data_IF_909230477867
#
_entry.id   IF_909230477867
#
_cell.length_a   1.000
_cell.length_b   1.000
_cell.length_c   1.000
_cell.angle_alpha   90.00
_cell.angle_beta   90.00
_cell.angle_gamma   90.00
#
_symmetry.space_group_name_H-M   'P 1'
#
loop_
_entity.id
_entity.type
_entity.pdbx_description
1 polymer ?
#
# COMPACT_ATOMS: atom_id res chain seq x y z
N UNK A 1 27.20 -12.35 -0.19
CA UNK A 1 26.42 -12.46 -1.80
C UNK A 1 25.19 -13.77 -2.17
N UNK A 2 23.96 -13.34 -2.26
CA UNK A 2 22.80 -13.99 -1.97
C UNK A 2 22.44 -13.41 -3.51
N UNK A 3 21.93 -14.86 -4.22
CA UNK A 3 21.12 -15.20 -5.68
C UNK A 3 19.74 -15.62 -4.83
N UNK A 4 18.88 -14.94 -5.43
CA UNK A 4 17.81 -14.98 -5.21
C UNK A 4 16.68 -15.42 -6.23
N UNK A 5 16.54 -16.97 -6.83
CA UNK A 5 15.76 -17.04 -7.59
C UNK A 5 15.07 -18.60 -7.67
N UNK A 6 14.04 -18.69 -7.39
CA UNK A 6 13.39 -19.80 -8.48
C UNK A 6 11.50 -20.23 -7.91
N UNK A 7 10.47 -19.58 -9.23
CA UNK A 7 9.51 -20.03 -8.94
C UNK A 7 9.46 -20.91 -9.71
N UNK A 8 8.28 -22.25 -9.65
CA UNK A 8 8.53 -23.29 -9.96
C UNK A 8 7.23 -23.57 -11.31
N UNK A 9 7.43 -23.78 -12.38
CA UNK A 9 6.23 -23.54 -13.42
C UNK A 9 6.32 -25.10 -14.12
N UNK A 10 5.76 -25.92 -13.83
CA UNK A 10 5.65 -27.44 -14.87
C UNK A 10 4.06 -26.89 -15.63
N UNK A 11 4.02 -26.85 -16.47
CA UNK A 11 3.33 -27.11 -17.75
C UNK A 11 4.09 -28.00 -19.20
N UNK A 12 3.80 -28.78 -19.47
CA UNK A 12 3.79 -29.65 -20.74
C UNK A 12 2.53 -28.78 -22.05
N UNK A 13 3.31 -28.56 -23.29
CA UNK A 13 2.53 -27.75 -24.25
C UNK A 13 3.01 -28.59 -25.48
N UNK A 14 1.74 -29.54 -25.26
CA UNK A 14 1.75 -30.34 -27.36
C UNK A 14 1.33 -29.23 -28.12
N UNK A 15 2.29 -29.27 -29.26
CA UNK A 15 2.09 -28.18 -30.46
C UNK A 15 0.40 -28.59 -30.80
N UNK A 16 0.20 -27.27 -31.62
CA UNK A 16 -0.62 -26.80 -32.81
C UNK A 16 -0.65 -26.01 -33.58
N UNK A 17 -0.53 -25.61 -34.54
CA UNK A 17 -1.12 -24.43 -35.57
C UNK A 17 -1.52 -23.16 -35.57
N UNK A 18 -0.43 -22.81 -36.60
CA UNK A 18 -0.55 -21.81 -37.03
C UNK A 18 -1.72 -20.55 -37.35
N UNK A 19 -2.44 -19.75 -36.47
CA UNK A 19 -3.23 -18.46 -37.08
C UNK A 19 -3.12 -17.43 -36.21
N UNK A 20 -2.13 -16.23 -36.67
CA UNK A 20 -1.94 -15.33 -35.94
C UNK A 20 -3.30 -14.22 -36.79
N UNK A 21 -4.21 -14.11 -36.00
CA UNK A 21 -5.20 -12.94 -36.18
C UNK A 21 -4.48 -11.81 -35.77
N UNK A 22 -4.63 -11.24 -36.25
CA UNK A 22 -3.91 -9.71 -35.62
C UNK A 22 -4.53 -9.09 -34.76
N UNK A 23 -5.12 -9.17 -33.50
CA UNK A 23 -5.67 -8.88 -32.48
C UNK A 23 -4.97 -7.55 -32.57
N UNK A 24 -5.90 -6.67 -32.49
CA UNK A 24 -5.61 -5.17 -32.13
C UNK A 24 -5.18 -5.17 -30.76
N UNK A 25 -4.07 -4.65 -30.82
CA UNK A 25 -3.01 -4.49 -29.22
C UNK A 25 -4.29 -3.58 -28.36
N UNK A 26 -4.73 -3.87 -27.61
CA UNK A 26 -5.61 -3.66 -25.98
C UNK A 26 -4.37 -2.27 -25.75
N UNK A 27 -4.85 -1.25 -26.11
CA UNK A 27 -3.96 -0.23 -25.10
C UNK A 27 -4.18 -0.37 -24.06
N UNK A 28 -3.27 -0.65 -23.19
CA UNK A 28 -3.11 -0.77 -21.29
C UNK A 28 -3.01 0.32 -20.86
N UNK A 29 -3.96 0.71 -20.25
CA UNK A 29 -4.13 2.34 -19.46
C UNK A 29 -3.27 2.19 -18.30
N UNK A 30 -2.45 3.06 -18.07
CA UNK A 30 -1.63 3.05 -16.57
C UNK A 30 -2.17 4.27 -15.88
N UNK A 31 -2.98 3.85 -14.93
CA UNK A 31 -2.85 4.76 -13.38
C UNK A 31 -1.81 4.95 -12.74
N UNK A 32 -1.21 6.50 -12.81
CA UNK A 32 -0.90 6.49 -11.87
C UNK A 32 -1.45 7.12 -10.39
N UNK A 33 -1.09 6.44 -9.34
CA UNK A 33 -0.79 7.15 -7.63
C UNK A 33 0.10 7.91 -7.34
N UNK A 34 -0.59 8.96 -7.03
CA UNK A 34 0.45 10.18 -6.43
C UNK A 34 0.57 10.14 -5.04
N UNK A 35 0.95 9.97 -4.40
CA UNK A 35 0.78 10.45 -2.95
C UNK A 35 1.52 10.71 -2.13
N UNK A 36 1.76 12.02 -1.20
CA UNK A 36 2.69 12.46 -0.43
C UNK A 36 2.66 11.32 0.64
N UNK A 37 4.16 11.81 1.04
CA UNK A 37 4.46 10.69 2.13
C UNK A 37 4.93 11.56 3.17
N UNK A 38 4.46 11.23 4.37
CA UNK A 38 4.88 12.30 5.93
C UNK A 38 5.77 11.19 6.47
N UNK A 39 6.33 11.26 7.58
CA UNK A 39 7.06 10.88 8.36
C UNK A 39 7.68 11.86 9.22
N UNK A 40 7.38 11.59 11.47
CA UNK A 40 7.59 11.80 11.72
C UNK A 40 9.13 11.69 11.91
N UNK A 41 9.82 13.74 12.33
CA UNK A 41 11.64 13.51 12.50
C UNK A 41 11.81 11.98 13.07
N UNK A 42 11.02 12.08 14.41
CA UNK A 42 11.50 10.76 15.15
C UNK A 42 11.20 9.48 14.88
N UNK A 43 10.03 9.28 13.99
CA UNK A 43 10.02 7.86 13.22
C UNK A 43 11.52 7.65 11.91
N UNK A 44 11.34 9.20 11.27
CA UNK A 44 12.54 8.65 10.57
C UNK A 44 13.86 8.60 11.31
N UNK A 45 14.51 9.01 12.45
CA UNK A 45 15.46 8.82 13.02
C UNK A 45 15.47 7.26 13.43
N UNK A 46 14.44 6.95 13.92
CA UNK A 46 14.06 5.01 14.67
C UNK A 46 14.41 4.30 12.93
N UNK A 47 14.30 4.61 11.87
CA UNK A 47 14.82 3.46 10.78
C UNK A 47 16.40 3.69 10.62
N UNK A 48 16.53 5.36 10.53
CA UNK A 48 18.21 5.61 9.93
C UNK A 48 19.13 4.91 11.34
N UNK A 49 18.60 4.42 12.58
CA UNK A 49 19.65 4.16 13.94
C UNK A 49 19.51 1.97 13.21
N UNK A 50 18.56 1.93 12.44
CA UNK A 50 18.06 0.61 12.34
C UNK A 50 19.29 0.18 10.75
N UNK A 51 20.08 1.63 10.36
CA UNK A 51 20.58 1.34 9.14
C UNK A 51 19.27 1.05 7.50
N UNK A 52 18.60 1.54 8.02
CA UNK A 52 17.58 1.71 6.94
C UNK A 52 17.24 2.91 6.30
N UNK A 53 16.73 3.07 5.29
CA UNK A 53 15.92 4.74 4.69
C UNK A 53 15.22 4.05 4.48
N UNK A 54 14.36 4.70 5.28
CA UNK A 54 12.33 4.87 4.75
C UNK A 54 12.03 4.80 3.55
N UNK A 55 12.38 5.93 2.54
CA UNK A 55 12.49 6.76 1.63
C UNK A 55 12.71 4.99 0.03
N UNK A 56 13.53 4.67 0.48
CA UNK A 56 14.34 3.05 -0.21
C UNK A 56 13.46 2.12 0.21
N UNK A 57 12.73 2.07 1.32
CA UNK A 57 12.04 0.72 1.78
C UNK A 57 10.02 1.33 1.32
N UNK A 58 10.06 2.44 1.28
CA UNK A 58 8.44 2.71 0.76
C UNK A 58 8.76 2.61 -1.20
N UNK A 59 9.97 2.76 -1.86
CA UNK A 59 9.91 2.64 -3.08
C UNK A 59 10.16 1.21 -3.12
N UNK A 60 10.69 0.16 -2.75
CA UNK A 60 10.81 -1.12 -2.83
C UNK A 60 9.49 -1.72 -2.62
N UNK A 61 8.12 -1.32 -1.38
CA UNK A 61 7.02 -1.81 -1.66
C UNK A 61 6.02 -1.18 -2.61
N UNK A 62 6.27 -0.17 -3.24
CA UNK A 62 5.53 0.36 -4.22
C UNK A 62 6.10 -0.39 -5.69
N UNK A 63 6.95 -0.73 -5.84
CA UNK A 63 7.70 -1.78 -6.64
C UNK A 63 7.12 -3.35 -6.69
N UNK A 64 7.29 -3.56 -5.61
CA UNK A 64 6.87 -5.46 -5.38
C UNK A 64 5.57 -5.01 -5.75
N UNK A 65 4.53 -3.87 -5.09
CA UNK A 65 3.24 -3.75 -5.17
C UNK A 65 2.63 -3.67 -6.52
N UNK A 66 3.67 -2.67 -7.35
CA UNK A 66 3.11 -2.94 -8.34
C UNK A 66 2.85 -4.03 -9.46
N UNK A 67 4.27 -4.88 -9.40
CA UNK A 67 4.51 -6.09 -10.26
C UNK A 67 3.69 -6.89 -9.62
N UNK A 68 2.74 -7.33 -8.24
CA UNK A 68 1.97 -8.01 -7.72
C UNK A 68 0.36 -7.61 -8.79
N UNK A 69 0.13 -6.49 -8.52
CA UNK A 69 -1.35 -5.93 -8.72
C UNK A 69 -1.27 -6.22 -10.72
N UNK A 70 0.28 -5.80 -11.14
CA UNK A 70 0.18 -5.65 -12.46
C UNK A 70 -0.21 -7.18 -13.11
N UNK A 71 0.55 -8.01 -12.56
CA UNK A 71 0.43 -9.65 -13.16
C UNK A 71 -0.85 -9.60 -13.15
N UNK A 72 -1.90 -9.39 -12.44
CA UNK A 72 -3.52 -9.60 -12.23
C UNK A 72 -4.17 -8.70 -13.39
N UNK A 73 -4.24 -7.28 -13.59
CA UNK A 73 -4.98 -6.71 -14.01
C UNK A 73 -4.55 -6.58 -15.22
N UNK A 74 -3.65 -6.89 -15.79
CA UNK A 74 -3.27 -6.88 -17.33
C UNK A 74 -3.79 -8.29 -17.76
N UNK A 75 -4.13 -9.58 -17.31
CA UNK A 75 -5.11 -10.17 -17.89
C UNK A 75 -6.20 -9.90 -17.25
N UNK A 76 -7.04 -8.94 -17.14
CA UNK A 76 -8.29 -8.61 -17.16
C UNK A 76 -9.30 -7.65 -18.38
N UNK A 77 -10.57 -7.98 -18.96
CA UNK A 77 -11.18 -7.50 -19.44
C UNK A 77 -10.95 -6.58 -20.27
N UNK A 78 -10.49 -5.25 -19.71
CA UNK A 78 -10.17 -3.62 -19.58
C UNK A 78 -8.31 -4.08 -19.19
N UNK A 79 -7.13 -4.46 -19.76
CA UNK A 79 -6.44 -4.53 -19.24
C UNK A 79 -5.74 -3.08 -18.74
N UNK A 80 -4.67 -2.79 -17.41
CA UNK A 80 -4.86 -1.62 -16.61
C UNK A 80 -3.38 -2.25 -15.96
N UNK A 81 -2.62 -0.94 -15.91
CA UNK A 81 -1.42 -0.84 -15.29
C UNK A 81 -1.62 -0.26 -14.16
N UNK A 82 -1.05 -0.46 -12.81
CA UNK A 82 -0.50 0.87 -11.72
C UNK A 82 0.98 1.48 -11.38
N UNK A 83 0.75 2.61 -11.30
CA UNK A 83 2.34 3.03 -11.00
C UNK A 83 2.42 4.10 -9.63
N UNK A 84 2.60 3.23 -8.44
CA UNK A 84 2.70 4.44 -7.12
C UNK A 84 4.47 5.15 -7.07
N UNK A 85 4.00 6.59 -7.21
CA UNK A 85 4.85 7.71 -7.27
C UNK A 85 4.52 8.59 -5.68
N UNK A 86 5.47 7.92 -5.25
CA UNK A 86 5.97 8.71 -3.41
C UNK A 86 6.44 9.89 -3.80
N UNK A 87 5.60 11.00 -2.89
CA UNK A 87 6.35 12.52 -3.15
C UNK A 87 6.74 12.71 -1.72
N UNK A 88 8.06 12.30 -1.31
CA UNK A 88 8.64 12.39 0.10
C UNK A 88 8.41 13.70 0.78
N UNK A 89 7.67 14.50 1.75
CA UNK A 89 7.64 15.65 1.94
C UNK A 89 8.62 15.46 3.55
N UNK A 90 9.28 16.96 3.31
CA UNK A 90 10.36 17.21 4.39
C UNK A 90 10.05 17.62 5.58
N UNK A 91 9.24 19.00 5.24
CA UNK A 91 8.57 19.67 6.39
C UNK A 91 7.21 19.51 6.49
N UNK A 92 6.62 18.96 8.04
CA UNK A 92 5.43 18.93 7.96
C UNK A 92 4.65 20.10 8.64
N UNK A 93 3.51 20.39 7.59
CA UNK A 93 2.84 21.43 8.65
C UNK A 93 2.59 21.54 9.88
N UNK A 94 2.78 22.81 10.34
CA UNK A 94 2.73 23.43 12.22
C UNK A 94 1.12 22.87 12.59
N UNK A 95 0.38 22.66 12.09
CA UNK A 95 -0.87 21.97 12.44
C UNK A 95 -0.97 20.67 12.87
N UNK A 96 0.18 19.53 12.15
CA UNK A 96 -0.11 18.74 11.87
C UNK A 96 1.06 17.69 13.01
N UNK A 97 0.97 17.40 14.15
CA UNK A 97 1.64 16.77 15.24
C UNK A 97 1.92 15.21 15.19
N UNK A 98 2.93 14.95 14.45
CA UNK A 98 3.26 13.66 13.95
C UNK A 98 3.55 12.93 15.15
N UNK A 99 4.39 13.71 16.24
CA UNK A 99 4.91 12.57 17.30
C UNK A 99 3.93 12.92 18.18
N UNK A 100 2.84 13.18 18.30
CA UNK A 100 1.88 12.93 19.38
C UNK A 100 1.19 12.10 19.54
N UNK A 101 1.56 11.26 20.38
CA UNK A 101 0.90 9.89 20.75
C UNK A 101 0.08 10.01 21.93
N UNK A 102 -1.06 9.01 22.27
CA UNK A 102 -1.57 9.15 23.53
C UNK A 102 -2.60 9.71 23.60
N UNK A 103 -3.30 10.25 22.52
CA UNK A 103 -4.60 10.89 22.10
C UNK A 103 -5.62 9.75 21.58
N UNK A 104 -7.03 9.87 22.12
CA UNK A 104 -8.12 9.09 22.00
C UNK A 104 -8.08 8.54 20.33
N UNK A 105 -8.69 7.90 19.50
CA UNK A 105 -8.94 7.64 18.35
C UNK A 105 -9.62 9.00 17.25
N UNK A 106 -9.96 9.90 18.25
CA UNK A 106 -10.88 10.70 17.67
C UNK A 106 -9.83 11.64 17.61
N UNK A 107 -9.13 12.22 18.25
CA UNK A 107 -7.78 13.08 17.62
C UNK A 107 -7.47 12.19 16.81
N UNK A 108 -6.90 11.44 16.44
CA UNK A 108 -6.11 11.22 15.26
C UNK A 108 -6.84 11.24 14.33
N UNK A 109 -8.11 10.91 14.32
CA UNK A 109 -9.41 11.02 13.00
C UNK A 109 -9.46 13.27 13.08
N UNK A 110 -8.92 13.64 13.67
CA UNK A 110 -8.77 15.32 13.62
C UNK A 110 -7.62 15.32 12.52
N UNK A 111 -6.50 14.96 12.92
CA UNK A 111 -4.97 15.07 12.51
C UNK A 111 -5.07 14.78 11.11
N UNK A 112 -6.14 13.76 10.57
CA UNK A 112 -6.60 13.31 9.23
C UNK A 112 -7.33 14.55 8.49
N UNK A 113 -7.99 15.49 9.16
CA UNK A 113 -8.64 16.48 8.91
C UNK A 113 -7.80 17.54 8.42
N UNK A 114 -6.84 18.22 9.26
CA UNK A 114 -5.84 18.46 9.22
C UNK A 114 -4.92 19.04 7.65
N UNK A 115 -4.63 17.43 7.32
CA UNK A 115 -3.43 17.52 5.63
C UNK A 115 -5.54 17.68 4.97
N UNK A 116 -6.54 17.93 4.91
CA UNK A 116 -7.21 17.76 4.17
C UNK A 116 -7.15 19.43 3.30
N UNK A 117 -7.06 20.40 4.69
CA UNK A 117 -6.98 21.96 4.46
C UNK A 117 -5.54 22.44 3.07
N UNK A 118 -4.24 21.30 2.86
CA UNK A 118 -3.25 21.19 2.20
C UNK A 118 -3.23 20.66 0.91
N UNK A 119 -3.75 19.87 0.66
CA UNK A 119 -3.87 19.38 -0.35
C UNK A 119 -5.37 18.52 -0.77
N UNK A 120 -6.28 18.86 -1.66
CA UNK A 120 -7.22 17.98 -1.71
C UNK A 120 -7.27 16.66 -2.72
N UNK A 121 -6.17 17.10 -4.03
CA UNK A 121 -6.02 16.69 -5.31
C UNK A 121 -5.11 15.39 -4.95
N UNK A 122 -4.62 15.16 -3.96
CA UNK A 122 -3.19 14.29 -4.13
C UNK A 122 -3.92 13.69 -2.44
N UNK A 123 -3.20 11.96 -2.52
CA UNK A 123 -3.89 11.08 -1.47
C UNK A 123 -2.14 11.43 -0.44
N UNK A 124 -2.74 11.54 0.84
CA UNK A 124 -1.42 11.34 1.96
C UNK A 124 -1.08 9.71 2.67
N UNK A 125 -0.24 9.64 2.82
CA UNK A 125 0.45 8.83 3.57
C UNK A 125 1.23 9.28 4.55
N UNK A 126 0.75 9.29 6.29
CA UNK A 126 1.34 9.97 7.39
C UNK A 126 1.92 8.85 8.31
N UNK A 127 3.11 8.76 8.77
CA UNK A 127 3.94 7.64 9.74
C UNK A 127 3.94 8.36 11.04
N UNK A 128 3.26 7.88 12.08
CA UNK A 128 2.89 8.18 13.24
C UNK A 128 4.30 8.00 14.31
N UNK A 129 4.81 8.65 14.71
CA UNK A 129 5.67 7.90 16.07
C UNK A 129 5.37 6.77 17.31
N UNK A 130 4.72 6.33 17.38
CA UNK A 130 3.76 5.52 18.08
C UNK A 130 3.67 4.46 17.58
N UNK A 131 3.56 3.42 18.04
CA UNK A 131 3.23 2.07 18.46
C UNK A 131 1.66 1.68 18.40
N UNK A 132 0.90 0.82 17.38
CA UNK A 132 -0.34 0.38 17.23
C UNK A 132 -1.07 0.12 19.17
N UNK A 133 -0.35 -0.90 19.77
CA UNK A 133 -0.93 -1.14 20.59
C UNK A 133 -1.57 0.05 21.21
N UNK A 134 -1.54 0.60 21.73
CA UNK A 134 -2.48 1.64 22.95
C UNK A 134 -3.72 1.94 22.43
N UNK A 135 -4.14 1.17 20.90
CA UNK A 135 -5.61 1.25 20.26
C UNK A 135 -5.76 -0.06 19.51
N UNK A 136 -5.27 -1.00 20.48
CA UNK A 136 -5.51 -2.52 19.16
C UNK A 136 -6.59 -2.46 20.08
N UNK A 137 -7.74 -2.68 20.47
CA UNK A 137 -8.84 -3.09 20.80
C UNK A 137 -9.50 -2.22 19.67
N UNK A 138 -9.63 -1.06 19.37
CA UNK A 138 -10.02 -0.66 18.50
C UNK A 138 -10.05 -1.35 16.92
N UNK A 139 -8.88 -1.16 16.87
CA UNK A 139 -8.87 -2.74 15.64
C UNK A 139 -9.38 -4.28 15.44
N UNK A 140 -9.21 -4.59 17.05
CA UNK A 140 -9.66 -6.06 17.35
C UNK A 140 -10.92 -6.36 16.91
N UNK A 141 -11.80 -4.73 17.30
CA UNK A 141 -13.14 -4.85 17.26
C UNK A 141 -13.85 -4.78 15.92
N UNK A 142 -13.28 -3.90 14.67
CA UNK A 142 -13.41 -3.87 13.67
C UNK A 142 -12.72 -4.71 12.83
N UNK A 143 -12.19 -6.12 12.95
CA UNK A 143 -11.71 -7.12 12.32
C UNK A 143 -10.79 -6.77 12.12
N UNK A 144 -9.91 -5.33 11.97
CA UNK A 144 -8.67 -4.72 10.91
C UNK A 144 -7.39 -5.59 11.33
N UNK A 145 -7.08 -6.20 10.75
CA UNK A 145 -5.93 -6.71 10.35
C UNK A 145 -4.31 -5.75 11.20
N UNK A 146 -4.13 -4.98 9.64
CA UNK A 146 -3.31 -4.12 9.76
C UNK A 146 -3.48 -2.95 10.19
N UNK A 147 -3.12 -1.94 11.91
CA UNK A 147 -3.15 -1.08 12.29
C UNK A 147 -3.06 0.28 11.51
N UNK A 148 -4.53 1.02 10.96
CA UNK A 148 -4.29 2.22 10.13
C UNK A 148 -5.57 2.79 10.66
N UNK A 149 -5.57 4.02 10.15
CA UNK A 149 -6.63 5.52 10.10
C UNK A 149 -6.62 5.82 8.80
N UNK A 150 -7.86 5.48 8.42
CA UNK A 150 -8.07 6.26 6.97
C UNK A 150 -9.33 7.42 6.74
N UNK A 151 -9.53 8.34 5.99
CA UNK A 151 -10.08 9.17 5.45
C UNK A 151 -9.92 9.45 4.10
N UNK A 152 -11.53 8.98 3.16
CA UNK A 152 -11.25 8.91 2.11
C UNK A 152 -12.16 10.49 1.41
N UNK A 153 -11.62 11.15 0.82
CA UNK A 153 -12.56 12.12 -0.16
C UNK A 153 -12.91 11.54 -1.59
N UNK A 154 -14.17 11.16 -1.92
CA UNK A 154 -14.50 10.77 -2.61
C UNK A 154 -15.10 11.55 -4.02
N UNK A 155 -14.90 12.93 -3.67
CA UNK A 155 -15.40 13.56 -4.99
C UNK A 155 -14.12 14.16 -5.29
N UNK A 156 -13.17 13.53 -4.82
CA UNK A 156 -11.24 14.39 -5.50
C UNK A 156 -10.59 12.81 -5.46
N UNK A 157 -11.31 11.48 -5.09
CA UNK A 157 -10.20 10.44 -5.41
C UNK A 157 -9.41 10.33 -4.97
N UNK A 158 -9.34 11.00 -3.80
CA UNK A 158 -7.91 11.06 -2.71
C UNK A 158 -8.25 10.33 -1.24
N UNK A 159 -7.32 9.68 -0.66
CA UNK A 159 -7.43 9.52 0.81
C UNK A 159 -5.78 9.63 1.70
N UNK A 160 -6.49 9.78 2.84
CA UNK A 160 -5.75 10.10 3.79
C UNK A 160 -5.64 9.20 4.59
N UNK A 161 -4.40 8.93 5.14
CA UNK A 161 -3.72 7.14 6.13
C UNK A 161 -3.05 7.26 6.72
N UNK A 162 -3.30 7.46 8.03
CA UNK A 162 -2.19 7.40 8.97
C UNK A 162 -2.31 6.37 9.02
N UNK A 163 -0.79 5.90 9.88
CA UNK A 163 -0.17 4.36 9.94
C UNK A 163 0.80 4.73 10.82
N UNK A 164 1.39 3.83 11.98
CA UNK A 164 2.02 3.85 12.65
C UNK A 164 3.40 3.38 12.91
N UNK A 165 4.13 3.93 13.56
CA UNK A 165 5.58 3.01 13.60
C UNK A 165 5.29 1.97 13.63
N UNK A 166 6.14 1.13 12.42
CA UNK A 166 6.84 -0.48 12.51
C UNK A 166 8.21 -0.13 12.31
N UNK A 167 9.01 -0.56 12.93
CA UNK A 167 10.27 -1.03 12.72
C UNK A 167 10.74 -2.48 12.48
N UNK A 168 9.70 -3.48 12.78
CA UNK A 168 9.44 -4.82 12.14
C UNK A 168 9.32 -4.67 10.24
N UNK A 169 10.36 -5.21 9.44
CA UNK A 169 9.83 -5.60 8.39
C UNK A 169 8.65 -5.68 7.78
N UNK A 170 8.33 -6.93 8.45
CA UNK A 170 6.76 -7.31 7.31
C UNK A 170 5.65 -6.51 7.94
N UNK A 171 5.83 -6.11 9.33
CA UNK A 171 4.91 -5.48 9.32
C UNK A 171 4.33 -3.89 8.80
N UNK A 172 5.87 -3.43 8.46
CA UNK A 172 6.08 -1.96 7.53
C UNK A 172 5.40 -2.35 6.48
N UNK A 173 6.02 -3.54 5.99
CA UNK A 173 5.36 -3.55 4.58
C UNK A 173 4.08 -3.79 4.44
N UNK A 174 3.36 -4.55 5.72
CA UNK A 174 1.84 -4.93 5.42
C UNK A 174 1.25 -2.72 5.33
N UNK A 175 2.07 -2.71 6.38
CA UNK A 175 1.08 -0.88 6.88
C UNK A 175 1.23 -0.08 5.30
N UNK A 176 2.24 0.12 5.18
CA UNK A 176 3.06 1.01 3.84
C UNK A 176 1.86 0.03 2.69
N UNK A 177 2.09 -1.10 2.39
CA UNK A 177 0.99 -1.59 1.10
C UNK A 177 -0.84 -1.60 1.62
N UNK A 178 -0.52 -1.49 2.75
CA UNK A 178 -2.44 -0.90 2.84
C UNK A 178 -2.62 0.05 2.50
N UNK A 179 -1.74 1.19 3.04
CA UNK A 179 -2.19 2.38 2.53
C UNK A 179 -1.55 3.25 1.58
N UNK A 180 -0.99 2.16 0.77
CA UNK A 180 -0.80 2.39 -1.03
C UNK A 180 -2.28 2.14 -1.42
N UNK A 181 -2.48 0.76 -1.32
CA UNK A 181 -4.01 0.34 -2.13
C UNK A 181 -5.35 1.75 -1.42
N UNK A 182 -5.59 1.83 -0.18
CA UNK A 182 -6.30 2.73 0.17
C UNK A 182 -5.68 4.40 -0.60
N UNK A 183 -4.64 4.84 -1.28
CA UNK A 183 -4.33 5.55 -1.71
C UNK A 183 -4.51 5.25 -3.16
N UNK A 184 -4.35 4.14 -4.18
CA UNK A 184 -5.39 3.78 -4.98
C UNK A 184 -6.76 3.76 -5.02
N UNK A 185 -7.39 4.48 -4.05
CA UNK A 185 -8.83 4.40 -3.89
C UNK A 185 -9.65 3.12 -3.71
N UNK A 186 -9.24 2.16 -3.13
CA UNK A 186 -9.49 0.71 -2.70
C UNK A 186 -9.96 1.35 -1.38
N UNK A 187 -11.39 0.95 -1.07
CA UNK A 187 -11.95 1.43 0.17
C UNK A 187 -12.51 -0.50 0.86
N UNK A 188 -11.30 -1.35 0.94
CA UNK A 188 -11.48 -2.63 1.34
C UNK A 188 -10.41 -2.53 2.66
N UNK A 189 -11.23 -3.07 3.98
CA UNK A 189 -11.05 -2.94 5.47
C UNK A 189 -9.26 -3.77 5.49
N UNK A 190 -9.32 -4.86 4.91
CA UNK A 190 -8.39 -5.79 4.82
C UNK A 190 -7.81 -5.59 3.47
N UNK A 191 -6.82 -5.14 2.95
CA UNK A 191 -6.76 -4.89 0.96
C UNK A 191 -5.37 -6.27 1.14
N UNK A 192 -4.59 -6.53 2.45
CA UNK A 192 -4.02 -7.76 1.74
C UNK A 192 -4.06 -8.87 2.80
N UNK A 193 -4.09 -10.27 1.80
CA UNK A 193 -3.63 -11.71 3.08
C UNK A 193 -2.15 -11.43 3.89
N UNK A 194 -2.39 -11.90 4.99
CA UNK A 194 -0.84 -12.32 5.89
C UNK A 194 -1.37 -14.16 5.63
N UNK A 195 -0.26 -14.74 4.95
CA UNK A 195 0.22 -15.92 4.79
C UNK A 195 1.51 -16.19 6.13
N UNK A 196 1.47 -16.47 6.69
CA UNK A 196 3.05 -17.50 7.20
C UNK A 196 3.10 -18.47 6.94
N UNK A 197 3.96 -18.57 6.05
CA UNK A 197 4.80 -19.79 5.07
C UNK A 197 5.95 -20.65 6.26
N UNK A 198 5.69 -21.59 6.99
CA UNK A 198 6.56 -22.23 7.83
C UNK A 198 7.53 -23.12 7.16
N UNK A 199 8.92 -22.33 6.51
CA UNK A 199 9.39 -23.25 5.25
C UNK A 199 10.69 -23.74 5.91
N UNK A 200 10.25 -24.76 7.08
CA UNK A 200 11.06 -25.85 8.06
C UNK A 200 12.56 -25.18 8.43
N UNK A 201 13.36 -25.56 7.96
CA UNK A 201 15.33 -25.19 8.00
C UNK A 201 15.23 -24.06 7.92
N UNK A 202 14.28 -23.03 7.11
CA UNK A 202 14.74 -21.85 6.12
C UNK A 202 13.62 -20.45 7.68
N UNK A 203 13.15 -21.27 8.57
CA UNK A 203 12.33 -20.24 9.17
C UNK A 203 10.87 -20.14 9.17
N UNK A 204 10.58 -19.14 9.59
CA UNK A 204 9.13 -18.53 9.12
C UNK A 204 9.15 -17.15 8.28
N UNK A 205 8.24 -17.36 6.99
CA UNK A 205 8.07 -16.43 6.20
C UNK A 205 7.32 -16.04 5.62
N UNK A 206 6.85 -14.70 5.97
CA UNK A 206 5.54 -14.06 5.74
C UNK A 206 5.56 -13.48 4.07
N UNK A 207 4.19 -14.36 4.02
CA UNK A 207 3.92 -13.92 2.43
C UNK A 207 2.74 -12.97 2.17
N UNK A 208 3.02 -11.46 1.60
CA UNK A 208 2.07 -10.66 1.56
C UNK A 208 1.02 -11.02 0.47
N UNK A 209 0.33 -11.39 0.38
CA UNK A 209 -0.70 -11.38 -0.89
C UNK A 209 -1.85 -9.97 -0.84
N UNK A 210 -2.41 -10.03 -2.08
CA UNK A 210 -3.50 -9.10 -2.57
C UNK A 210 -4.45 -9.68 -2.66
N UNK A 211 -5.56 -9.41 -1.88
CA UNK A 211 -6.88 -10.27 -1.37
C UNK A 211 -7.91 -9.83 -2.81
N UNK A 212 -8.51 -11.12 -2.95
CA UNK A 212 -9.19 -10.58 -4.44
C UNK A 212 -10.12 -9.82 -4.87
N UNK A 213 -10.82 -9.66 -3.15
CA UNK A 213 -11.62 -8.67 -3.19
C UNK A 213 -10.92 -7.16 -3.20
N UNK A 214 -9.64 -6.65 -3.02
CA UNK A 214 -9.17 -5.69 -3.39
C UNK A 214 -8.74 -5.88 -4.89
N UNK A 215 -8.40 -6.88 -5.39
CA UNK A 215 -8.26 -6.80 -6.85
C UNK A 215 -9.70 -6.63 -7.79
N UNK A 216 -10.71 -7.03 -7.58
CA UNK A 216 -12.03 -6.89 -8.16
C UNK A 216 -12.43 -5.11 -7.59
N UNK A 217 -12.11 -4.73 -6.34
CA UNK A 217 -12.45 -2.90 -6.24
C UNK A 217 -11.63 -2.08 -7.24
N UNK A 218 -10.67 -2.66 -7.36
CA UNK A 218 -9.76 -1.85 -8.24
C UNK A 218 -9.81 -2.15 -9.74
N UNK A 219 -10.37 -3.24 -10.33
CA UNK A 219 -11.06 -3.07 -11.58
C UNK A 219 -12.72 -2.04 -11.48
N UNK A 220 -13.14 -1.90 -10.43
CA UNK A 220 -14.52 -1.54 -10.39
C UNK A 220 -14.49 0.14 -10.02
N UNK A 221 -13.19 0.12 -9.57
CA UNK A 221 -13.09 2.10 -9.10
C UNK A 221 -13.18 3.25 -9.90
N UNK A 222 -14.44 3.47 -10.07
CA UNK A 222 -14.50 5.38 -11.33
C UNK A 222 -13.31 6.13 -10.80
N UNK A 223 -12.42 6.11 -9.73
CA UNK A 223 -11.26 6.67 -9.64
C UNK A 223 -10.19 6.24 -10.21
N UNK A 224 -10.86 5.25 -10.81
CA UNK A 224 -9.40 4.35 -11.82
C UNK A 224 -9.33 4.86 -13.15
N UNK A 225 -10.89 5.22 -13.50
CA UNK A 225 -11.02 5.56 -14.94
C UNK A 225 -11.42 6.93 -15.44
N UNK A 226 -11.67 7.56 -14.30
CA UNK A 226 -11.99 9.05 -14.87
C UNK A 226 -10.82 9.92 -14.48
N UNK A 227 -10.02 9.53 -14.88
CA UNK A 227 -8.83 11.01 -15.28
C UNK A 227 -8.53 10.77 -16.33
#
# INVERSE_FOLDING_TARGET
MLLLAYILLSFQATTLGNTQTNIPRRETMTKVVRFQFYISPYARTRYINENRKVEDLVQFVASELERALNLYLEKSDRPVTISFVPIFIREIPPEIELDRCDTNMLELGTMLNSFNLETSDTSIIAVLSCDSKPYEGVFITREQEVPYIAHTLSSQCTTRTLIFLETEEPKFLAAVSTAMIRAAGVDVLNPLLFEEVINGDSGIRYDIRVNNETMEKIKENRCFYNH
#
